data_IF_233758048837
#
_entry.id   IF_233758048837
#
_cell.length_a   1.000
_cell.length_b   1.000
_cell.length_c   1.000
_cell.angle_alpha   90.00
_cell.angle_beta   90.00
_cell.angle_gamma   90.00
#
_symmetry.space_group_name_H-M   'P 1'
#
loop_
_entity.id
_entity.type
_entity.pdbx_description
1 polymer ?
#
# COMPACT_ATOMS: atom_id res chain seq x y z
N UNK A 1 75.23 9.33 21.95
CA UNK A 1 73.87 9.10 21.16
C UNK A 1 73.37 10.40 20.39
N UNK A 2 73.28 10.94 19.60
CA UNK A 2 72.63 11.73 18.80
C UNK A 2 71.13 11.29 18.44
N UNK A 3 70.06 12.16 19.23
CA UNK A 3 69.06 11.83 19.19
C UNK A 3 68.30 12.36 18.28
N UNK A 4 68.20 12.20 16.81
CA UNK A 4 67.53 12.85 15.88
C UNK A 4 66.08 13.01 16.26
N UNK A 5 65.56 14.52 16.72
CA UNK A 5 64.07 14.64 16.92
C UNK A 5 63.49 14.59 15.50
N UNK A 6 62.89 13.94 14.81
CA UNK A 6 62.06 14.38 14.05
C UNK A 6 61.36 15.70 14.40
N UNK A 7 61.42 16.36 13.06
CA UNK A 7 59.99 17.63 13.16
C UNK A 7 58.93 16.93 12.86
N UNK A 8 57.73 16.70 14.21
CA UNK A 8 56.62 16.40 13.38
C UNK A 8 55.80 17.91 12.77
N UNK A 9 55.79 17.96 11.45
CA UNK A 9 55.34 19.34 10.67
C UNK A 9 53.73 19.48 11.36
N UNK A 10 54.08 20.69 11.50
CA UNK A 10 52.19 21.46 12.30
C UNK A 10 51.40 21.59 11.08
N UNK A 11 49.97 21.24 10.92
CA UNK A 11 48.84 21.33 10.04
C UNK A 11 48.86 23.15 10.20
N UNK A 12 48.54 23.28 8.85
CA UNK A 12 48.84 25.16 8.44
C UNK A 12 46.65 25.26 9.08
N UNK A 13 46.46 26.25 8.64
CA UNK A 13 45.32 26.42 9.12
C UNK A 13 44.98 26.43 7.52
N UNK A 14 45.69 26.74 6.11
CA UNK A 14 45.30 26.88 5.26
C UNK A 14 45.31 25.44 4.36
N UNK A 15 45.91 24.19 4.71
CA UNK A 15 45.55 22.77 4.41
C UNK A 15 44.32 22.56 4.73
N UNK A 16 43.68 22.76 6.08
CA UNK A 16 42.66 22.27 7.16
C UNK A 16 41.19 23.08 5.77
N UNK A 17 41.49 24.65 5.65
CA UNK A 17 40.60 25.41 4.86
C UNK A 17 40.25 24.46 3.55
N UNK A 18 41.16 24.45 2.86
CA UNK A 18 41.01 23.88 1.67
C UNK A 18 40.47 22.22 1.48
N UNK A 19 40.92 21.57 2.78
CA UNK A 19 40.26 20.14 2.70
C UNK A 19 38.52 20.83 2.97
N UNK A 20 38.70 21.29 3.89
CA UNK A 20 36.71 21.45 4.34
C UNK A 20 35.94 22.17 3.13
N UNK A 21 36.67 22.92 2.31
CA UNK A 21 36.12 23.45 0.77
C UNK A 21 35.80 22.16 -0.13
N UNK A 22 36.99 21.24 -0.28
CA UNK A 22 36.79 20.55 -1.23
C UNK A 22 35.48 19.35 -0.97
N UNK A 23 35.11 19.14 0.87
CA UNK A 23 33.98 18.36 1.26
C UNK A 23 33.52 18.77 1.15
N UNK A 24 33.13 20.27 1.30
CA UNK A 24 31.30 21.00 1.07
C UNK A 24 31.20 20.72 -0.37
N UNK A 25 32.44 21.24 -1.42
CA UNK A 25 31.92 21.12 -2.25
C UNK A 25 31.36 19.12 -2.75
N UNK A 26 31.30 18.85 -2.34
CA UNK A 26 31.50 17.00 -2.67
C UNK A 26 30.24 16.72 -2.07
N UNK A 27 29.93 17.63 -1.01
CA UNK A 27 28.61 17.05 -0.26
C UNK A 27 27.34 17.51 -1.50
N UNK A 28 27.71 18.97 -1.43
CA UNK A 28 26.69 19.80 -2.28
C UNK A 28 26.60 18.99 -3.84
N UNK A 29 27.26 18.33 -4.48
CA UNK A 29 26.98 17.22 -5.42
C UNK A 29 26.09 16.12 -5.03
N UNK A 30 26.73 15.18 -4.06
CA UNK A 30 26.20 14.22 -3.62
C UNK A 30 24.82 14.38 -3.49
N UNK A 31 24.43 15.36 -2.71
CA UNK A 31 22.91 15.40 -1.67
C UNK A 31 21.68 15.27 -2.36
N UNK A 32 21.44 15.50 -3.93
CA UNK A 32 20.51 15.16 -5.16
C UNK A 32 20.73 14.17 -5.56
N UNK A 33 21.85 13.40 -5.69
CA UNK A 33 21.80 12.41 -6.38
C UNK A 33 21.47 11.04 -4.80
N UNK A 34 20.86 11.39 -3.68
CA UNK A 34 20.88 10.46 -2.71
C UNK A 34 19.42 10.58 -2.51
N UNK A 35 18.93 12.14 -2.57
CA UNK A 35 17.36 12.24 -2.88
C UNK A 35 16.71 11.77 -3.65
N UNK A 36 16.99 11.08 -5.04
CA UNK A 36 16.74 10.15 -6.05
C UNK A 36 16.62 8.89 -6.13
N UNK A 37 17.62 8.46 -5.40
CA UNK A 37 17.68 7.19 -4.95
C UNK A 37 16.73 6.86 -3.66
N UNK A 38 16.78 7.60 -3.10
CA UNK A 38 15.73 6.91 -1.70
C UNK A 38 14.17 7.24 -2.49
N UNK A 39 13.96 8.26 -3.27
CA UNK A 39 12.51 8.25 -3.67
C UNK A 39 12.35 6.85 -4.55
N UNK A 40 13.79 6.60 -5.32
CA UNK A 40 13.29 5.32 -6.43
C UNK A 40 12.85 3.65 -5.49
N UNK A 41 13.64 4.01 -4.67
CA UNK A 41 13.79 2.75 -3.18
C UNK A 41 12.34 2.72 -2.91
N UNK A 42 11.60 3.72 -2.71
CA UNK A 42 10.53 3.89 -1.62
C UNK A 42 9.27 3.77 -2.88
N UNK A 43 9.37 4.13 -4.49
CA UNK A 43 8.61 3.82 -5.21
C UNK A 43 8.27 2.01 -5.67
N UNK A 44 9.80 1.85 -5.51
CA UNK A 44 10.15 -0.20 -5.56
C UNK A 44 9.77 -0.51 -4.92
N UNK A 45 9.91 -0.26 -3.64
CA UNK A 45 8.93 -0.87 -2.36
C UNK A 45 7.43 -0.79 -2.35
N UNK A 46 7.03 0.61 -2.57
CA UNK A 46 5.70 -0.05 -2.87
C UNK A 46 4.82 -0.56 -4.08
N UNK A 47 5.69 -0.63 -5.02
CA UNK A 47 4.60 -1.53 -5.98
C UNK A 47 5.14 -3.24 -5.74
N UNK A 48 6.83 -3.28 -4.65
CA UNK A 48 6.39 -4.93 -4.33
C UNK A 48 5.64 -4.83 -3.28
N UNK A 49 4.79 -4.06 -2.11
CA UNK A 49 4.31 -4.10 -1.14
C UNK A 49 2.83 -4.41 -2.04
N UNK A 50 2.40 -3.62 -2.67
CA UNK A 50 1.21 -3.83 -3.99
C UNK A 50 1.00 -5.28 -4.39
N UNK A 51 1.94 -5.59 -5.04
CA UNK A 51 2.16 -7.32 -5.72
C UNK A 51 1.84 -7.98 -4.34
N UNK A 52 2.57 -7.95 -3.05
CA UNK A 52 2.32 -8.99 -1.98
C UNK A 52 1.13 -8.88 -1.53
N UNK A 53 0.44 -8.08 -1.55
CA UNK A 53 -1.31 -7.89 -0.65
C UNK A 53 -1.82 -8.45 -1.48
N UNK A 54 -1.74 -8.17 -3.64
CA UNK A 54 -2.42 -8.94 -4.15
C UNK A 54 -2.10 -9.99 -4.12
N UNK A 55 -1.06 -10.48 -4.16
CA UNK A 55 -1.07 -12.28 -4.04
C UNK A 55 -1.45 -12.59 -2.86
N UNK A 56 -1.71 -12.17 -1.53
CA UNK A 56 -2.35 -12.56 -0.74
C UNK A 56 -3.82 -12.63 -1.04
N UNK A 57 -4.68 -11.44 -1.39
CA UNK A 57 -5.94 -11.55 -1.70
C UNK A 57 -6.08 -12.51 -2.53
N UNK A 58 -5.21 -13.03 -3.90
CA UNK A 58 -5.46 -14.08 -5.02
C UNK A 58 -6.01 -15.71 -4.29
N UNK A 59 -4.37 -15.74 -3.14
CA UNK A 59 -4.78 -16.92 -1.64
C UNK A 59 -5.77 -16.94 -1.36
N UNK A 60 -6.18 -16.06 -0.86
CA UNK A 60 -7.25 -15.99 0.24
C UNK A 60 -8.70 -16.37 -0.45
N UNK A 61 -8.67 -15.76 -1.96
CA UNK A 61 -10.18 -16.05 -3.07
C UNK A 61 -9.88 -17.65 -3.10
N UNK A 62 -8.64 -18.50 -3.69
CA UNK A 62 -8.26 -19.50 -3.90
C UNK A 62 -8.48 -20.77 -3.01
N UNK A 63 -8.78 -20.25 -1.38
CA UNK A 63 -8.91 -21.42 -0.28
C UNK A 63 -10.07 -20.93 -0.26
N UNK A 64 -10.59 -19.87 0.03
CA UNK A 64 -12.35 -19.21 0.67
C UNK A 64 -13.15 -19.09 -0.70
N UNK A 65 -12.99 -19.36 -2.06
CA UNK A 65 -13.87 -19.37 -3.09
C UNK A 65 -14.25 -17.28 -3.51
N UNK A 66 -13.75 -16.76 -2.83
CA UNK A 66 -14.17 -15.09 -2.92
C UNK A 66 -13.17 -15.04 -2.65
N UNK A 67 -12.95 -13.84 -2.59
CA UNK A 67 -12.70 -12.15 -2.37
C UNK A 67 -12.69 -11.32 -0.66
N UNK A 68 -11.53 -11.14 -0.25
CA UNK A 68 -12.14 -10.60 1.20
C UNK A 68 -12.70 -9.41 0.81
N UNK A 69 -14.03 -9.16 1.42
CA UNK A 69 -14.81 -7.85 1.75
C UNK A 69 -15.33 -7.82 2.70
N UNK A 70 -15.94 -6.58 3.32
CA UNK A 70 -16.58 -6.05 4.26
C UNK A 70 -18.10 -5.52 4.14
N UNK A 71 -19.06 -6.24 5.09
CA UNK A 71 -20.74 -5.73 5.00
C UNK A 71 -20.81 -4.91 6.06
N UNK A 72 -21.68 -4.07 5.81
CA UNK A 72 -21.74 -2.77 6.60
C UNK A 72 -22.56 -2.91 8.42
N UNK A 73 -23.02 -4.16 8.00
CA UNK A 73 -24.41 -4.80 9.23
C UNK A 73 -24.73 -5.98 9.09
N UNK A 74 -25.53 -6.53 10.27
CA UNK A 74 -25.99 -7.69 10.73
C UNK A 74 -25.91 -9.03 10.14
N UNK A 75 -24.61 -9.59 10.64
CA UNK A 75 -24.39 -11.15 10.85
C UNK A 75 -24.34 -12.31 9.83
N UNK A 76 -24.80 -12.29 8.25
CA UNK A 76 -24.42 -12.52 7.52
C UNK A 76 -23.64 -12.68 6.75
N UNK A 77 -22.18 -12.56 6.12
CA UNK A 77 -21.38 -12.39 5.37
C UNK A 77 -22.18 -12.88 3.68
N UNK A 78 -23.07 -12.10 3.01
CA UNK A 78 -23.29 -12.19 1.27
C UNK A 78 -22.56 -11.46 0.17
N UNK A 79 -22.18 -12.69 -0.30
CA UNK A 79 -21.07 -12.01 -1.58
C UNK A 79 -22.29 -11.14 -2.46
N UNK A 80 -23.73 -11.02 -2.33
CA UNK A 80 -24.57 -10.39 -3.26
C UNK A 80 -24.44 -8.64 -2.83
N UNK A 81 -23.91 -8.46 -1.39
CA UNK A 81 -23.79 -6.61 -0.83
C UNK A 81 -23.33 -6.24 -2.02
N UNK A 82 -23.37 -5.88 -3.23
CA UNK A 82 -22.44 -5.10 -4.34
C UNK A 82 -22.17 -3.50 -3.82
N UNK A 83 -22.02 -3.09 -2.59
CA UNK A 83 -21.58 -2.28 -2.31
C UNK A 83 -19.90 -2.16 -2.75
N UNK A 84 -19.22 -0.92 -3.00
CA UNK A 84 -18.21 -0.30 -3.14
C UNK A 84 -17.65 -0.38 -1.89
N UNK A 85 -17.14 -1.26 -1.42
CA UNK A 85 -16.37 -1.22 -0.08
C UNK A 85 -15.01 -1.43 -0.40
N UNK A 86 -14.26 -0.33 -0.21
CA UNK A 86 -12.65 -0.07 0.01
C UNK A 86 -12.29 -0.63 1.47
N UNK A 87 -11.89 -1.39 1.25
CA UNK A 87 -10.79 -1.94 2.33
C UNK A 87 -9.55 -1.16 2.22
N UNK A 88 -8.84 -1.28 4.02
CA UNK A 88 -7.68 -0.89 4.04
C UNK A 88 -6.54 -1.17 4.77
N UNK A 89 -5.53 -0.53 4.53
CA UNK A 89 -4.15 -0.93 5.44
C UNK A 89 -4.36 -0.16 6.22
N UNK A 90 -2.99 -0.29 7.19
CA UNK A 90 -2.72 0.58 8.40
C UNK A 90 -2.32 1.85 7.79
N UNK A 91 -2.20 2.64 8.45
CA UNK A 91 -1.27 4.42 8.29
C UNK A 91 -2.46 5.30 7.93
N UNK A 92 -2.22 6.93 7.64
CA UNK A 92 -3.21 7.67 7.54
C UNK A 92 -3.81 7.69 6.27
N UNK A 93 -5.29 7.87 6.38
CA UNK A 93 -6.00 8.16 5.11
C UNK A 93 -5.18 9.30 4.43
N UNK A 94 -5.25 8.97 3.06
CA UNK A 94 -4.91 9.87 1.99
C UNK A 94 -6.04 10.58 1.34
N UNK A 95 -5.30 11.55 0.94
CA UNK A 95 -6.42 12.60 0.31
C UNK A 95 -6.67 12.69 -0.94
N UNK A 96 -8.06 12.78 -1.63
CA UNK A 96 -8.19 12.76 -2.84
C UNK A 96 -8.56 14.33 -3.88
N UNK A 97 -8.20 13.85 -4.87
CA UNK A 97 -7.78 15.56 -5.73
C UNK A 97 -8.80 15.24 -6.53
N UNK A 98 -9.19 14.46 -7.10
CA UNK A 98 -10.87 14.16 -8.15
C UNK A 98 -11.82 13.55 -7.60
N UNK A 99 -12.89 13.37 -8.27
CA UNK A 99 -14.10 12.63 -7.70
C UNK A 99 -13.93 11.09 -7.75
N UNK A 100 -12.63 10.71 -7.07
CA UNK A 100 -12.32 9.34 -6.89
C UNK A 100 -13.48 8.89 -5.83
N UNK A 101 -14.16 7.76 -5.69
CA UNK A 101 -14.63 7.35 -4.28
C UNK A 101 -13.75 6.46 -3.33
N UNK A 102 -12.31 6.24 -4.07
CA UNK A 102 -11.39 5.74 -2.90
C UNK A 102 -11.41 6.08 -1.46
N UNK A 103 -11.99 7.07 -0.74
CA UNK A 103 -11.67 7.55 0.18
C UNK A 103 -13.28 7.71 0.92
N UNK A 104 -14.21 7.55 0.04
CA UNK A 104 -15.79 7.65 -0.10
C UNK A 104 -16.57 6.38 0.09
N UNK A 105 -16.29 5.94 1.23
CA UNK A 105 -17.73 4.69 2.02
C UNK A 105 -18.64 4.73 1.34
N UNK A 106 -19.28 4.27 0.56
CA UNK A 106 -21.33 4.83 0.29
C UNK A 106 -22.00 3.62 1.49
N UNK A 107 -21.23 4.19 2.41
CA UNK A 107 -21.74 2.99 3.77
C UNK A 107 -22.88 4.49 4.61
N UNK A 108 -24.05 4.58 4.57
CA UNK A 108 -24.84 4.95 5.27
C UNK A 108 -24.34 4.66 6.81
N UNK A 109 -24.22 5.99 7.61
CA UNK A 109 -23.51 6.02 8.91
C UNK A 109 -22.18 5.87 9.00
N UNK A 110 -21.49 6.22 8.37
CA UNK A 110 -19.95 6.17 7.59
C UNK A 110 -19.40 7.37 7.72
N UNK A 111 -18.56 8.40 9.12
CA UNK A 111 -17.59 9.24 8.66
C UNK A 111 -15.71 8.59 8.43
N UNK A 112 -15.16 9.32 7.41
CA UNK A 112 -13.99 8.84 7.52
C UNK A 112 -13.13 8.84 7.89
N UNK A 113 -13.26 9.76 9.10
CA UNK A 113 -11.90 9.63 10.74
C UNK A 113 -12.62 8.77 11.70
N UNK A 114 -13.76 8.17 11.83
CA UNK A 114 -14.39 7.18 13.14
C UNK A 114 -14.54 5.85 13.08
N UNK A 115 -14.49 5.69 11.27
CA UNK A 115 -14.91 4.42 10.90
C UNK A 115 -13.55 3.09 10.83
N UNK A 116 -13.14 2.87 12.09
CA UNK A 116 -12.42 1.47 11.58
C UNK A 116 -13.00 0.58 10.73
N UNK A 117 -12.66 0.36 9.55
CA UNK A 117 -13.69 -0.16 8.80
C UNK A 117 -13.15 -1.85 8.05
N UNK A 118 -13.03 -2.84 7.79
CA UNK A 118 -12.50 -3.84 7.25
C UNK A 118 -10.77 -3.20 6.99
N UNK A 119 -9.80 -3.51 7.73
CA UNK A 119 -8.80 -3.30 7.69
C UNK A 119 -8.22 -4.70 7.25
N UNK A 120 -7.91 -4.75 5.89
CA UNK A 120 -7.53 -6.03 5.39
C UNK A 120 -6.53 -7.14 6.11
N UNK A 121 -5.84 -6.33 7.24
CA UNK A 121 -5.41 -7.37 8.44
C UNK A 121 -6.22 -8.31 8.73
N UNK A 122 -7.68 -7.49 8.96
CA UNK A 122 -8.86 -8.51 9.86
C UNK A 122 -9.40 -9.86 8.92
N UNK A 123 -9.31 -9.91 8.10
CA UNK A 123 -9.66 -10.98 7.17
C UNK A 123 -8.02 -11.58 6.70
N UNK A 124 -7.16 -11.17 5.96
CA UNK A 124 -6.60 -12.15 5.98
C UNK A 124 -4.86 -12.08 6.87
N UNK A 125 -5.06 -11.44 7.92
CA UNK A 125 -4.04 -11.90 9.19
C UNK A 125 -4.95 -12.65 10.21
N UNK A 126 -6.10 -11.84 11.20
CA UNK A 126 -6.85 -12.03 11.87
C UNK A 126 -7.60 -13.70 11.63
N UNK A 127 -8.17 -13.07 10.79
CA UNK A 127 -9.42 -14.69 10.50
C UNK A 127 -10.64 -13.97 11.05
N UNK A 128 -11.05 -13.08 10.79
CA UNK A 128 -12.19 -12.12 11.44
C UNK A 128 -12.86 -12.27 10.14
N UNK A 129 -13.79 -12.24 10.22
CA UNK A 129 -15.09 -12.77 10.59
C UNK A 129 -14.76 -14.03 11.52
N UNK A 130 -13.82 -14.95 11.50
CA UNK A 130 -13.49 -16.14 11.45
C UNK A 130 -14.54 -17.11 10.93
N UNK A 131 -13.66 -16.93 9.48
CA UNK A 131 -13.70 -18.32 8.42
C UNK A 131 -13.80 -19.65 8.88
N UNK A 132 -14.20 -20.46 8.31
CA UNK A 132 -14.01 -21.81 8.83
C UNK A 132 -12.81 -22.66 8.18
N UNK A 133 -11.91 -23.02 9.77
CA UNK A 133 -10.52 -23.17 9.74
C UNK A 133 -10.63 -25.53 9.19
N UNK A 134 -12.05 -25.77 9.23
CA UNK A 134 -11.44 -27.23 8.78
C UNK A 134 -12.67 -27.77 7.48
N UNK A 135 -12.79 -28.72 7.18
CA UNK A 135 -13.86 -29.14 6.14
C UNK A 135 -14.96 -29.51 6.50
N UNK A 136 -16.06 -29.45 6.50
CA UNK A 136 -17.49 -29.81 6.96
C UNK A 136 -18.15 -29.74 5.76
N UNK A 137 -19.44 -31.16 6.01
CA UNK A 137 -20.10 -31.44 4.61
C UNK A 137 -20.73 -30.09 4.28
N UNK A 138 -21.21 -29.99 3.07
CA UNK A 138 -21.72 -28.26 2.99
C UNK A 138 -20.67 -27.32 3.22
N UNK A 139 -19.50 -27.23 3.63
CA UNK A 139 -18.40 -25.87 3.99
C UNK A 139 -17.06 -26.27 3.15
N UNK A 140 -16.73 -26.48 1.82
CA UNK A 140 -15.74 -26.72 1.24
C UNK A 140 -14.86 -26.42 1.10
N UNK A 141 -14.94 -24.80 1.39
CA UNK A 141 -13.60 -23.60 1.67
C UNK A 141 -13.53 -23.79 3.14
N UNK A 142 -12.01 -23.15 3.56
CA UNK A 142 -11.20 -23.06 4.48
C UNK A 142 -10.40 -22.40 4.36
N UNK A 143 -10.18 -21.24 5.47
CA UNK A 143 -8.87 -20.26 5.89
C UNK A 143 -7.58 -21.20 6.65
N UNK A 144 -7.10 -21.67 5.21
CA UNK A 144 -5.90 -22.27 5.72
C UNK A 144 -4.71 -21.13 6.65
N UNK A 145 -4.39 -20.01 6.64
CA UNK A 145 -3.94 -19.39 7.33
C UNK A 145 -3.73 -18.04 7.19
N UNK A 146 -2.79 -16.93 7.93
CA UNK A 146 -2.36 -15.99 7.93
C UNK A 146 -2.17 -15.80 6.45
N UNK A 147 -2.50 -15.22 4.96
CA UNK A 147 -2.19 -14.70 3.68
C UNK A 147 -1.40 -13.82 3.92
N UNK A 148 -0.69 -12.87 4.89
CA UNK A 148 0.16 -11.67 5.28
C UNK A 148 0.73 -12.33 6.56
N UNK A 149 1.95 -11.95 6.55
CA UNK A 149 2.38 -12.08 8.32
C UNK A 149 2.00 -10.78 8.84
N UNK A 150 2.53 -9.13 7.81
CA UNK A 150 1.99 -8.22 8.72
C UNK A 150 1.24 -7.45 7.76
N UNK A 151 0.40 -6.65 7.62
CA UNK A 151 0.74 -5.61 6.48
C UNK A 151 1.11 -4.14 7.02
N UNK A 152 1.93 -3.32 6.73
CA UNK A 152 2.54 -2.77 6.23
C UNK A 152 1.90 -1.41 6.06
N UNK A 153 2.18 0.03 6.28
CA UNK A 153 2.12 1.13 5.93
C UNK A 153 2.78 1.40 4.23
N UNK A 154 2.37 2.50 3.56
CA UNK A 154 3.06 2.68 1.99
C UNK A 154 4.15 3.06 2.74
N UNK A 155 5.82 3.35 1.75
CA UNK A 155 6.53 3.88 1.98
C UNK A 155 6.43 5.73 2.68
N UNK A 156 5.19 6.44 2.51
CA UNK A 156 5.22 7.31 2.91
C UNK A 156 4.19 7.32 3.90
N UNK A 157 3.75 6.56 4.31
CA UNK A 157 2.66 6.75 5.84
C UNK A 157 1.18 6.44 5.43
N UNK A 158 0.25 6.36 4.58
CA UNK A 158 -0.60 6.57 4.18
C UNK A 158 -0.94 5.00 4.06
N UNK A 159 -2.25 4.85 3.91
CA UNK A 159 -2.97 3.85 3.87
C UNK A 159 -2.90 3.15 2.68
N UNK A 160 -2.76 1.79 2.10
CA UNK A 160 -2.86 0.93 0.90
C UNK A 160 -4.56 1.18 0.88
N UNK A 161 -5.10 1.32 -0.14
CA UNK A 161 -6.56 1.09 -0.63
C UNK A 161 -7.47 0.00 -1.87
N UNK A 162 -7.70 -1.06 -1.23
CA UNK A 162 -7.95 -2.11 -2.16
C UNK A 162 -9.86 -2.20 -2.16
N UNK A 163 -9.75 -1.74 -3.72
CA UNK A 163 -11.55 -1.92 -3.89
C UNK A 163 -11.60 -3.25 -4.66
N UNK A 164 -12.66 -3.93 -4.12
CA UNK A 164 -12.60 -4.92 -5.20
C UNK A 164 -14.27 -4.89 -5.59
N UNK A 165 -14.72 -4.31 -6.51
CA UNK A 165 -15.67 -3.96 -7.21
C UNK A 165 -15.63 -5.15 -7.72
N UNK A 166 -17.40 -5.94 -8.27
CA UNK A 166 -17.52 -7.19 -9.06
C UNK A 166 -17.71 -6.34 -11.07
N UNK A 167 -16.22 -6.43 -10.98
CA UNK A 167 -15.75 -6.28 -12.50
C UNK A 167 -15.98 -6.97 -13.72
N UNK A 168 -17.35 -7.05 -13.62
CA UNK A 168 -17.78 -8.03 -14.99
C UNK A 168 -19.23 -8.82 -14.63
N UNK A 169 -19.79 -8.75 -15.57
CA UNK A 169 -21.32 -9.37 -15.26
C UNK A 169 -21.04 -11.16 -15.33
N UNK A 170 -19.69 -11.30 -15.99
CA UNK A 170 -19.43 -12.82 -16.00
C UNK A 170 -18.54 -13.31 -14.63
N UNK A 171 -19.08 -12.94 -13.63
CA UNK A 171 -18.28 -13.34 -12.08
C UNK A 171 -16.83 -13.60 -12.13
N UNK A 172 -16.03 -12.02 -12.96
CA UNK A 172 -14.71 -12.60 -12.75
C UNK A 172 -14.65 -11.65 -11.82
N UNK A 173 -14.11 -12.15 -10.69
CA UNK A 173 -14.05 -11.05 -9.30
C UNK A 173 -12.31 -10.64 -9.50
N UNK A 174 -12.41 -9.10 -9.72
CA UNK A 174 -11.29 -8.43 -9.50
C UNK A 174 -10.86 -7.61 -8.48
N UNK A 175 -9.53 -7.50 -7.75
CA UNK A 175 -9.20 -6.13 -7.02
C UNK A 175 -8.31 -5.73 -7.86
N UNK A 176 -8.31 -4.12 -6.68
CA UNK A 176 -7.05 -3.18 -7.47
C UNK A 176 -6.59 -2.54 -6.20
N UNK A 177 -5.73 -2.34 -6.08
CA UNK A 177 -4.90 -2.43 -4.82
C UNK A 177 -4.17 -0.89 -5.28
N UNK A 178 -4.04 0.04 -4.38
CA UNK A 178 -3.74 1.65 -4.49
C UNK A 178 -2.94 1.84 -3.71
N UNK A 179 -1.67 2.79 -3.85
CA UNK A 179 -1.12 3.55 -2.97
C UNK A 179 -0.74 5.00 -3.51
N UNK A 180 -1.43 6.02 -2.47
CA UNK A 180 -1.55 7.58 -3.45
C UNK A 180 -0.45 8.07 -3.36
N UNK A 181 0.82 7.30 -3.71
CA UNK A 181 2.55 7.98 -4.20
C UNK A 181 2.86 8.89 -2.91
N UNK A 182 3.65 9.67 -3.44
CA UNK A 182 4.27 10.84 -2.32
C UNK A 182 4.05 11.80 -2.22
N UNK A 183 3.12 12.08 -2.66
CA UNK A 183 2.00 13.45 -2.29
C UNK A 183 1.01 12.85 -1.56
N UNK A 184 0.45 11.76 -1.27
CA UNK A 184 -0.63 11.70 -0.10
C UNK A 184 -1.58 11.77 -0.79
N UNK A 185 -2.21 11.70 -2.06
CA UNK A 185 -3.49 12.29 -2.70
C UNK A 185 -3.38 11.18 -4.09
N UNK A 186 -5.22 10.37 -3.90
CA UNK A 186 -5.33 9.78 -5.04
C UNK A 186 -5.98 10.46 -6.09
N UNK A 187 -5.17 10.75 -7.07
CA UNK A 187 -5.71 11.27 -8.82
C UNK A 187 -6.60 10.03 -9.34
N UNK A 188 -6.11 8.71 -9.40
CA UNK A 188 -6.60 7.78 -10.33
C UNK A 188 -8.15 7.61 -10.17
N UNK A 189 -8.36 7.91 -11.20
CA UNK A 189 -9.99 8.20 -11.28
C UNK A 189 -10.48 6.45 -11.15
N UNK A 190 -11.77 6.82 -10.25
CA UNK A 190 -12.39 5.54 -9.98
C UNK A 190 -13.82 5.53 -10.72
N UNK A 191 -14.05 5.30 -11.97
CA UNK A 191 -15.07 5.24 -12.43
C UNK A 191 -15.51 4.30 -13.01
N UNK A 192 -17.33 4.24 -13.00
CA UNK A 192 -17.54 2.62 -12.93
C UNK A 192 -18.54 3.55 -13.92
N UNK A 193 -18.25 4.10 -15.04
CA UNK A 193 -19.51 4.84 -15.57
C UNK A 193 -19.01 4.08 -16.74
N UNK A 194 -20.16 3.23 -17.04
CA UNK A 194 -21.00 3.44 -18.79
C UNK A 194 -20.33 1.62 -19.39
N UNK A 195 -19.93 0.98 -18.38
CA UNK A 195 -19.79 -0.37 -18.65
C UNK A 195 -17.79 -1.25 -18.72
N UNK A 196 -18.08 -2.19 -17.59
CA UNK A 196 -17.66 -3.43 -17.27
C UNK A 196 -16.50 -3.33 -17.97
N UNK A 197 -15.68 -2.65 -18.09
CA UNK A 197 -14.17 -2.57 -18.31
C UNK A 197 -13.49 -1.33 -17.53
N UNK A 198 -12.78 -1.73 -16.29
CA UNK A 198 -11.97 -0.57 -15.97
C UNK A 198 -10.70 -0.50 -16.85
N UNK A 199 -10.73 0.56 -17.27
CA UNK A 199 -9.70 1.33 -17.79
C UNK A 199 -8.64 2.03 -16.71
N UNK A 200 -8.46 1.19 -15.89
CA UNK A 200 -7.32 2.10 -14.69
C UNK A 200 -6.12 2.30 -15.53
N UNK A 201 -6.04 4.13 -15.56
CA UNK A 201 -4.62 4.50 -16.09
C UNK A 201 -4.20 5.34 -14.55
N UNK A 202 -3.17 4.71 -13.83
CA UNK A 202 -2.63 5.59 -12.83
C UNK A 202 -2.66 7.38 -12.94
N UNK A 203 -3.49 7.69 -12.26
CA UNK A 203 -2.89 9.49 -11.64
C UNK A 203 -1.96 9.30 -11.32
N UNK A 204 -1.29 10.38 -11.54
CA UNK A 204 -0.27 11.14 -11.01
C UNK A 204 1.14 10.53 -10.65
N UNK A 205 1.39 10.29 -8.78
CA UNK A 205 2.81 9.53 -8.63
C UNK A 205 1.81 8.46 -7.93
N UNK A 206 0.55 7.92 -7.68
CA UNK A 206 -0.42 7.05 -7.52
C UNK A 206 0.04 5.29 -8.10
N UNK A 207 0.32 4.41 -7.31
CA UNK A 207 1.04 2.67 -7.93
C UNK A 207 0.20 1.87 -7.44
N UNK A 208 -0.89 1.45 -8.84
CA UNK A 208 -2.14 0.49 -9.01
C UNK A 208 -1.31 -0.81 -9.17
N UNK A 209 -2.03 -1.71 -8.52
CA UNK A 209 -2.04 -2.99 -8.96
C UNK A 209 -3.23 -3.72 -9.26
N UNK A 210 -3.38 -4.50 -10.41
CA UNK A 210 -4.75 -5.18 -10.26
C UNK A 210 -4.64 -6.73 -10.24
N UNK A 211 -5.04 -7.30 -9.67
CA UNK A 211 -5.88 -9.21 -9.87
C UNK A 211 -6.85 -9.01 -10.52
N UNK A 212 -6.51 -10.31 -11.62
CA UNK A 212 -7.95 -10.68 -12.17
C UNK A 212 -8.04 -11.95 -11.74
#
# INVERSE_FOLDING_TARGET
MQRVLRSEGGFTLIELVVVLAVIALLAATLTPLVTRYIQDARIQRAQNEVQVIGAAIQKFEQDLGRFPFFSNGAGTLREADQDVVVLQGPGDMPTEDTASNWTSSTVTGCKATTCVRGELAEQLIKNTPAYPTTRSEGKPFVWKGPFLDKLQTDPWGNKYLINIQNVRSDKSFAAIILSAGANGKVETAFEPTGGLTINLTPGGDDIVYRIR
#
